data_IF_649272508399
#
_entry.id   IF_649272508399
#
_cell.length_a   1.000
_cell.length_b   1.000
_cell.length_c   1.000
_cell.angle_alpha   90.00
_cell.angle_beta   90.00
_cell.angle_gamma   90.00
#
_symmetry.space_group_name_H-M   'P 1'
#
loop_
_entity.id
_entity.type
_entity.pdbx_description
1 polymer ?
#
# COMPACT_ATOMS: atom_id res chain seq x y z
N UNK A 1 -70.00 -24.89 4.97
CA UNK A 1 -69.20 -23.76 5.32
C UNK A 1 -67.98 -23.74 5.21
N UNK A 2 -66.81 -23.15 4.57
CA UNK A 2 -65.43 -22.72 4.92
C UNK A 2 -64.46 -23.97 4.67
N UNK A 3 -64.29 -24.44 3.28
CA UNK A 3 -62.23 -24.89 3.06
C UNK A 3 -61.66 -23.80 3.54
N UNK A 4 -60.56 -24.09 4.25
CA UNK A 4 -59.29 -23.08 4.38
C UNK A 4 -58.17 -23.60 3.78
N UNK A 5 -57.68 -22.86 2.87
CA UNK A 5 -56.01 -23.31 1.98
C UNK A 5 -55.49 -22.40 2.33
N UNK A 6 -53.96 -22.59 3.26
CA UNK A 6 -52.93 -21.56 3.70
C UNK A 6 -52.16 -21.44 2.20
N UNK A 7 -51.80 -20.34 1.81
CA UNK A 7 -50.98 -20.21 0.81
C UNK A 7 -49.81 -19.60 1.40
N UNK A 8 -48.54 -20.42 1.32
CA UNK A 8 -47.41 -20.23 1.96
C UNK A 8 -46.53 -19.56 0.64
N UNK A 9 -46.01 -18.05 0.67
CA UNK A 9 -45.55 -17.49 -0.24
C UNK A 9 -44.13 -17.67 0.13
N UNK A 10 -42.92 -18.56 -0.66
CA UNK A 10 -42.03 -18.71 -0.48
C UNK A 10 -41.03 -17.02 -1.35
N UNK A 11 -40.22 -16.97 -0.49
CA UNK A 11 -39.18 -15.73 -1.55
C UNK A 11 -38.58 -16.19 -2.68
N UNK A 12 -38.35 -15.73 -4.03
CA UNK A 12 -37.45 -15.91 -4.84
C UNK A 12 -36.03 -15.32 -4.26
N UNK A 13 -35.26 -16.23 -4.23
CA UNK A 13 -33.55 -15.70 -3.98
C UNK A 13 -33.44 -15.11 -5.84
N UNK A 14 -32.97 -14.29 -5.86
CA UNK A 14 -32.33 -13.58 -7.58
C UNK A 14 -31.26 -14.39 -7.36
N UNK A 15 -30.72 -15.24 -7.84
CA UNK A 15 -29.38 -15.51 -8.59
C UNK A 15 -28.65 -14.37 -9.42
N UNK A 16 -27.62 -13.40 -9.00
CA UNK A 16 -27.39 -12.55 -9.48
C UNK A 16 -26.18 -13.29 -10.73
N UNK A 17 -26.20 -12.48 -11.98
CA UNK A 17 -25.44 -13.83 -13.26
C UNK A 17 -24.18 -13.15 -12.87
N UNK A 18 -23.21 -14.35 -12.45
CA UNK A 18 -22.03 -14.13 -12.47
C UNK A 18 -21.35 -14.41 -14.08
N UNK A 19 -20.77 -13.21 -14.46
CA UNK A 19 -20.19 -12.68 -15.44
C UNK A 19 -19.34 -13.51 -15.50
N UNK A 20 -18.69 -14.86 -16.19
CA UNK A 20 -17.74 -15.67 -16.48
C UNK A 20 -16.52 -14.51 -17.44
N UNK A 21 -16.25 -14.62 -16.74
CA UNK A 21 -14.32 -13.86 -17.42
C UNK A 21 -13.81 -14.63 -17.30
N UNK A 22 -13.25 -15.08 -18.31
CA UNK A 22 -12.46 -16.79 -19.24
C UNK A 22 -11.18 -16.41 -18.35
N UNK A 23 -10.66 -15.57 -17.87
CA UNK A 23 -9.43 -15.22 -17.21
C UNK A 23 -8.99 -15.92 -15.38
N UNK A 24 -9.87 -16.10 -14.88
CA UNK A 24 -10.21 -16.53 -13.55
C UNK A 24 -10.22 -18.11 -13.48
N UNK A 25 -9.59 -19.00 -14.20
CA UNK A 25 -9.95 -20.65 -13.79
C UNK A 25 -9.17 -21.13 -12.51
N UNK A 26 -8.65 -20.32 -11.58
CA UNK A 26 -8.62 -20.55 -9.95
C UNK A 26 -9.12 -20.38 -9.36
N UNK A 27 -9.48 -21.35 -7.95
CA UNK A 27 -9.47 -20.63 -7.02
C UNK A 27 -8.78 -19.36 -6.40
N UNK A 28 -9.57 -18.64 -5.88
CA UNK A 28 -9.32 -17.42 -5.13
C UNK A 28 -8.21 -17.87 -4.42
N UNK A 29 -7.16 -17.18 -4.10
CA UNK A 29 -5.51 -17.25 -3.25
C UNK A 29 -6.35 -17.17 -2.24
N UNK A 30 -5.81 -18.09 -0.57
CA UNK A 30 -6.54 -18.34 0.05
C UNK A 30 -5.61 -16.58 0.90
N UNK A 31 -6.80 -16.34 1.49
CA UNK A 31 -6.27 -14.70 2.56
C UNK A 31 -5.36 -14.62 3.36
N UNK A 32 -5.46 -16.15 4.08
CA UNK A 32 -4.35 -16.46 4.99
C UNK A 32 -3.02 -16.15 4.40
N UNK A 33 -2.85 -16.26 3.43
CA UNK A 33 -1.48 -16.07 2.77
C UNK A 33 -0.88 -14.95 2.24
N UNK A 34 -1.67 -13.97 2.40
CA UNK A 34 -1.86 -12.60 1.71
C UNK A 34 -2.16 -11.88 2.47
N UNK A 35 -1.59 -10.18 2.57
CA UNK A 35 -2.03 -9.38 2.82
C UNK A 35 -2.26 -7.94 2.03
N UNK A 36 -3.43 -7.49 1.44
CA UNK A 36 -3.34 -6.03 0.87
C UNK A 36 -2.88 -5.08 1.92
N UNK A 37 -1.99 -4.14 1.90
CA UNK A 37 -1.45 -3.33 2.85
C UNK A 37 -1.33 -1.76 1.74
N UNK A 38 -2.46 -0.63 2.28
CA UNK A 38 -3.13 0.66 1.84
C UNK A 38 -1.98 1.29 2.43
N UNK A 39 -1.38 1.83 1.44
CA UNK A 39 -0.26 2.77 1.54
C UNK A 39 -1.05 4.57 1.36
N UNK A 40 -0.82 5.42 2.42
CA UNK A 40 -1.45 6.45 2.48
C UNK A 40 -1.05 7.66 2.60
N UNK A 41 -0.55 9.06 2.29
CA UNK A 41 0.01 10.10 3.04
C UNK A 41 1.39 9.91 2.77
N UNK A 42 2.15 9.15 1.91
CA UNK A 42 3.80 9.15 1.52
C UNK A 42 3.87 10.50 1.18
N UNK A 43 5.22 10.93 1.98
CA UNK A 43 5.63 12.35 1.87
C UNK A 43 7.23 12.14 1.67
N UNK A 44 8.07 12.73 0.92
CA UNK A 44 9.48 12.61 1.20
C UNK A 44 10.35 14.41 0.80
N UNK A 45 10.99 14.44 1.86
CA UNK A 45 11.66 15.82 1.71
C UNK A 45 12.74 15.16 1.14
N UNK A 46 13.02 15.89 -0.19
CA UNK A 46 14.61 15.52 -0.50
C UNK A 46 15.61 16.79 -0.44
N UNK A 47 16.92 16.91 -0.16
CA UNK A 47 18.06 17.70 -0.45
C UNK A 47 17.87 17.75 -2.07
N UNK A 48 18.04 19.42 -2.56
CA UNK A 48 18.24 19.44 -4.23
C UNK A 48 19.10 20.47 -4.07
N UNK A 49 20.36 20.68 -5.17
CA UNK A 49 21.13 21.35 -5.37
C UNK A 49 20.26 22.59 -5.80
N UNK A 50 20.66 23.63 -4.62
CA UNK A 50 19.20 25.09 -6.05
C UNK A 50 19.76 25.44 -7.16
N UNK A 51 20.94 25.40 -7.94
CA UNK A 51 21.51 25.59 -8.97
C UNK A 51 21.17 24.89 -10.20
N UNK A 52 21.01 23.40 -9.56
CA UNK A 52 21.33 22.44 -10.57
C UNK A 52 19.70 21.78 -10.86
N UNK A 53 18.85 21.75 -9.74
CA UNK A 53 17.84 21.60 -9.30
C UNK A 53 17.68 19.52 -9.15
N UNK A 54 19.62 19.14 -8.70
CA UNK A 54 19.87 17.23 -8.89
C UNK A 54 19.75 17.46 -7.34
N UNK A 55 18.48 16.28 -7.25
CA UNK A 55 18.52 15.42 -6.28
C UNK A 55 19.81 15.13 -5.25
N UNK A 56 19.82 15.30 -3.92
CA UNK A 56 21.38 15.35 -2.74
C UNK A 56 21.25 14.09 -2.18
N UNK A 57 20.02 13.77 -1.97
CA UNK A 57 19.68 12.66 -1.09
C UNK A 57 17.98 12.91 -0.65
N UNK A 58 17.82 11.72 0.08
CA UNK A 58 16.61 12.15 1.07
C UNK A 58 16.48 12.15 2.49
N UNK A 59 16.29 13.50 3.12
CA UNK A 59 16.35 13.91 4.30
C UNK A 59 15.19 12.71 5.39
N UNK A 60 14.18 12.92 4.68
CA UNK A 60 13.02 11.93 5.23
C UNK A 60 12.26 11.57 4.20
N UNK A 61 11.51 10.36 5.33
CA UNK A 61 9.80 9.97 4.39
C UNK A 61 9.06 9.54 5.70
N UNK A 62 7.83 9.99 5.14
CA UNK A 62 6.75 9.82 6.31
C UNK A 62 5.49 8.99 5.58
N UNK A 63 5.10 8.30 6.42
CA UNK A 63 3.38 7.55 5.53
C UNK A 63 2.83 6.70 6.54
N UNK A 64 1.37 6.58 6.21
CA UNK A 64 0.71 5.54 6.87
C UNK A 64 0.66 4.68 6.15
N UNK A 65 0.16 3.29 7.16
CA UNK A 65 -0.14 1.64 6.56
C UNK A 65 -1.36 2.07 6.92
N UNK A 66 -2.03 1.43 6.27
CA UNK A 66 -3.78 0.91 6.33
C UNK A 66 -4.22 1.98 7.61
N UNK A 67 -4.09 3.50 7.42
CA UNK A 67 -4.66 4.76 7.57
C UNK A 67 -4.25 5.03 9.09
N UNK A 68 -3.38 3.62 9.77
CA UNK A 68 -3.26 4.25 11.05
C UNK A 68 -2.01 3.70 11.91
N UNK A 69 -1.39 3.16 10.65
CA UNK A 69 0.13 3.07 11.42
C UNK A 69 1.03 3.99 10.77
N UNK A 70 1.75 5.19 11.18
CA UNK A 70 2.87 5.93 11.09
C UNK A 70 4.30 5.08 10.84
N UNK A 71 4.60 5.27 9.98
CA UNK A 71 6.25 5.02 9.33
C UNK A 71 6.80 6.57 9.08
N UNK A 72 8.44 6.30 9.55
CA UNK A 72 9.11 7.70 9.03
C UNK A 72 10.43 6.38 9.33
N UNK A 73 11.42 7.47 8.41
CA UNK A 73 12.68 7.24 8.82
C UNK A 73 13.39 8.80 8.57
N UNK A 74 14.54 9.11 9.08
CA UNK A 74 15.72 10.07 8.55
C UNK A 74 16.70 9.00 7.55
N UNK A 75 17.38 9.87 6.52
CA UNK A 75 17.72 9.44 5.66
C UNK A 75 18.26 7.98 5.33
N UNK A 76 17.05 7.64 4.35
CA UNK A 76 16.51 6.50 4.14
C UNK A 76 17.30 6.05 3.06
N UNK A 77 17.31 6.56 2.06
CA UNK A 77 17.99 6.50 0.56
C UNK A 77 17.27 5.93 -0.27
N UNK A 78 17.47 5.24 -1.34
CA UNK A 78 16.73 4.21 -1.69
C UNK A 78 17.38 3.02 -2.39
N UNK A 79 18.16 2.81 -1.59
CA UNK A 79 19.06 1.26 -1.20
C UNK A 79 17.88 0.37 -0.83
N UNK A 80 17.11 0.47 -0.10
CA UNK A 80 16.24 -0.58 0.66
C UNK A 80 16.23 -0.89 2.07
N UNK A 81 17.28 -0.05 2.92
CA UNK A 81 17.42 -0.35 4.36
C UNK A 81 16.45 0.00 4.51
N UNK A 82 15.71 -0.85 5.91
CA UNK A 82 14.98 -1.51 6.60
C UNK A 82 14.83 -0.76 7.81
N UNK A 83 13.57 -0.07 8.06
CA UNK A 83 13.23 0.92 9.33
C UNK A 83 11.81 0.68 9.84
N UNK A 84 11.84 0.12 11.38
CA UNK A 84 10.57 -0.27 11.75
C UNK A 84 9.85 1.04 11.78
N UNK A 85 8.41 0.58 11.84
CA UNK A 85 6.80 1.32 12.29
C UNK A 85 6.88 1.29 13.19
N UNK A 86 6.82 2.48 14.45
CA UNK A 86 6.92 2.31 15.69
C UNK A 86 5.95 1.55 16.19
N UNK A 87 5.80 0.77 17.01
CA UNK A 87 5.25 -0.04 18.07
C UNK A 87 4.42 -1.42 17.07
N UNK A 88 4.50 -1.78 16.03
CA UNK A 88 4.00 -2.77 15.17
C UNK A 88 4.92 -3.45 14.40
N UNK A 89 4.54 -5.07 13.94
CA UNK A 89 5.24 -5.70 13.52
C UNK A 89 5.18 -5.34 11.91
N UNK A 90 5.22 -4.00 11.49
CA UNK A 90 5.53 -3.45 10.24
C UNK A 90 6.75 -2.97 10.22
N UNK A 91 7.73 -2.73 8.95
CA UNK A 91 8.81 -2.20 8.73
C UNK A 91 8.73 -1.86 7.33
N UNK A 92 9.78 -1.20 6.83
CA UNK A 92 9.85 -1.01 6.03
C UNK A 92 11.23 -0.11 5.20
N UNK A 93 11.16 -0.31 3.72
CA UNK A 93 12.27 0.14 2.82
C UNK A 93 11.90 1.07 1.88
N UNK A 94 12.82 2.37 1.51
CA UNK A 94 12.68 3.06 0.73
C UNK A 94 13.05 2.52 -0.33
N UNK A 95 12.93 2.18 -1.72
CA UNK A 95 13.57 1.97 -2.77
C UNK A 95 13.22 2.86 -4.53
N UNK A 96 13.85 2.52 -5.06
CA UNK A 96 13.91 2.98 -6.76
C UNK A 96 12.30 2.03 -7.25
N UNK A 97 11.29 3.37 -7.83
CA UNK A 97 10.38 2.58 -8.06
C UNK A 97 10.88 2.19 -9.41
N UNK A 98 10.17 1.35 -10.25
CA UNK A 98 10.11 1.35 -11.29
C UNK A 98 8.86 1.88 -12.69
N UNK A 99 8.05 2.25 -12.23
CA UNK A 99 7.37 3.25 -13.54
C UNK A 99 6.94 4.33 -12.77
N UNK A 100 7.06 4.74 -11.04
CA UNK A 100 7.13 5.66 -10.70
C UNK A 100 8.90 6.20 -9.70
N UNK A 101 9.30 7.31 -9.48
CA UNK A 101 10.33 7.66 -8.71
C UNK A 101 10.52 6.80 -7.68
N UNK A 102 9.54 6.26 -6.64
CA UNK A 102 9.79 6.01 -5.74
C UNK A 102 8.99 4.72 -5.69
N UNK A 103 9.04 3.61 -4.86
CA UNK A 103 9.00 2.73 -4.26
C UNK A 103 8.66 2.14 -3.12
N UNK A 104 8.06 1.49 -2.34
CA UNK A 104 8.08 1.12 -0.77
C UNK A 104 8.43 -0.62 -0.87
N UNK A 105 9.43 -1.24 -0.43
CA UNK A 105 9.47 -2.29 0.37
C UNK A 105 8.97 -2.34 1.54
N UNK A 106 7.58 -3.37 1.90
CA UNK A 106 7.34 -3.67 3.04
C UNK A 106 7.42 -4.81 3.75
N UNK A 107 7.60 -4.69 4.76
CA UNK A 107 8.24 -5.97 5.46
C UNK A 107 6.40 -5.90 6.76
N UNK A 108 6.49 -7.46 7.08
CA UNK A 108 5.46 -7.32 8.29
C UNK A 108 6.27 -9.23 9.15
N UNK A 109 6.69 -9.04 10.30
CA UNK A 109 6.86 -10.18 10.82
C UNK A 109 5.23 -10.33 11.78
N UNK A 110 5.24 -12.28 11.20
CA UNK A 110 4.25 -12.72 11.58
C UNK A 110 4.12 -13.54 12.60
N UNK A 111 5.45 -14.54 12.85
CA UNK A 111 5.77 -15.10 13.80
C UNK A 111 7.48 -15.00 13.95
N UNK A 112 8.37 -15.17 15.28
CA UNK A 112 9.82 -15.11 15.69
C UNK A 112 10.68 -15.43 14.60
N UNK A 113 10.18 -16.27 12.89
CA UNK A 113 11.11 -16.96 12.15
C UNK A 113 10.20 -16.64 10.67
N UNK A 114 8.90 -16.09 10.65
CA UNK A 114 8.56 -15.52 9.65
C UNK A 114 7.94 -14.53 9.48
N UNK A 115 7.40 -14.14 7.86
CA UNK A 115 7.29 -12.23 7.89
C UNK A 115 6.97 -12.76 6.70
N UNK A 116 6.28 -11.64 5.71
CA UNK A 116 5.53 -11.20 4.76
C UNK A 116 6.67 -10.07 4.11
N UNK A 117 6.76 -10.52 3.26
CA UNK A 117 7.85 -9.27 1.90
C UNK A 117 6.69 -8.98 0.81
N UNK A 118 6.74 -7.66 0.47
CA UNK A 118 6.40 -7.14 -0.60
C UNK A 118 6.41 -5.81 -1.63
N UNK A 119 6.42 -5.37 -2.39
CA UNK A 119 7.17 -4.12 -3.07
C UNK A 119 5.82 -3.36 -4.29
N UNK A 120 6.07 -2.22 -4.39
CA UNK A 120 5.27 -1.57 -5.19
C UNK A 120 5.72 -0.23 -5.09
N UNK A 121 5.53 0.20 -6.65
CA UNK A 121 5.47 1.66 -6.47
C UNK A 121 4.61 2.88 -5.63
N UNK A 122 4.69 3.72 -5.45
CA UNK A 122 3.90 5.04 -4.96
C UNK A 122 4.59 6.39 -5.96
N UNK A 123 3.02 6.76 -6.51
CA UNK A 123 3.05 7.54 -7.44
C UNK A 123 2.82 9.06 -6.81
N UNK A 124 3.84 9.78 -6.92
CA UNK A 124 4.27 11.02 -6.30
C UNK A 124 4.52 12.49 -7.31
N UNK A 125 4.00 13.20 -6.40
CA UNK A 125 4.13 15.15 -7.11
C UNK A 125 5.53 15.51 -6.24
N UNK A 126 5.95 16.18 -7.05
CA UNK A 126 7.12 16.70 -6.45
C UNK A 126 7.17 18.81 -6.24
N UNK A 127 7.37 19.31 -5.42
CA UNK A 127 6.92 20.92 -5.51
C UNK A 127 8.18 21.34 -4.57
N UNK A 128 8.71 22.44 -4.96
CA UNK A 128 9.74 23.17 -4.18
C UNK A 128 9.29 23.32 -2.72
N UNK A 129 10.21 22.92 -1.60
CA UNK A 129 10.02 22.69 -0.14
C UNK A 129 10.32 24.41 0.52
N UNK A 130 10.38 25.16 -0.41
CA UNK A 130 11.24 26.49 -0.52
C UNK A 130 13.03 25.66 -0.03
N UNK A 131 13.96 26.95 -0.48
CA UNK A 131 15.66 26.55 -0.51
C UNK A 131 16.20 25.45 -1.53
N UNK A 132 17.04 24.88 -0.87
CA UNK A 132 17.67 23.90 -1.41
C UNK A 132 16.85 22.38 -1.45
N UNK A 133 15.50 22.56 -1.12
CA UNK A 133 14.56 21.28 -0.90
C UNK A 133 13.29 21.12 -1.75
N UNK A 134 12.68 19.65 -1.94
CA UNK A 134 12.09 19.22 -2.19
C UNK A 134 11.20 18.35 -1.70
N UNK A 135 9.68 18.76 -2.07
CA UNK A 135 8.63 17.82 -1.10
C UNK A 135 8.04 17.24 -2.27
N UNK A 136 8.23 15.78 -1.86
CA UNK A 136 7.46 14.78 -2.76
C UNK A 136 6.45 14.22 -1.97
N UNK A 137 4.81 14.71 -2.38
CA UNK A 137 3.88 13.89 -2.02
C UNK A 137 2.78 12.68 -2.84
N UNK A 138 2.37 11.80 -2.17
CA UNK A 138 1.54 11.10 -2.99
C UNK A 138 0.46 11.58 -3.35
N UNK A 139 0.23 10.94 -4.92
CA UNK A 139 -1.07 11.48 -5.98
C UNK A 139 -2.13 10.80 -5.57
N UNK A 140 -1.79 9.38 -5.29
CA UNK A 140 -3.20 8.46 -5.37
C UNK A 140 -3.00 7.54 -4.37
N UNK A 141 -3.76 6.90 -3.04
CA UNK A 141 -3.45 5.93 -2.55
C UNK A 141 -3.01 4.43 -3.47
N UNK A 142 -1.87 3.98 -2.69
CA UNK A 142 -1.64 2.94 -3.25
C UNK A 142 -2.23 1.01 -2.37
N UNK A 143 -1.68 0.06 -2.79
CA UNK A 143 -2.04 -1.39 -2.32
C UNK A 143 -0.48 -2.14 -2.95
N UNK A 144 -0.22 -2.26 -1.44
CA UNK A 144 0.88 -3.14 -1.65
C UNK A 144 0.70 -4.57 -1.03
N UNK A 145 0.69 -5.82 -1.74
CA UNK A 145 0.14 -7.11 -1.56
C UNK A 145 1.74 -7.41 -0.73
N UNK A 146 1.61 -7.72 0.84
CA UNK A 146 2.26 -8.69 1.05
C UNK A 146 2.18 -10.29 1.41
N UNK A 147 3.25 -10.77 1.09
CA UNK A 147 2.89 -12.67 1.76
C UNK A 147 4.43 -13.63 2.03
#
# INVERSE_FOLDING_TARGET
MKFSAAILLAPLAAAAPTIINPAHNGTAPDPSTYENVNISGLSLRESINATTTKVLGIERVDFYINGNVSCSAVSPGTQGTVFGCDGTPYSFGLINGTTSQFGLRLYKQTSPFAGWTGSGDVETYCRSGGGAVEICEQVTPSTIVIS
#
